data_IF_374124513628
#
_entry.id   IF_374124513628
#
_cell.length_a   1.000
_cell.length_b   1.000
_cell.length_c   1.000
_cell.angle_alpha   90.00
_cell.angle_beta   90.00
_cell.angle_gamma   90.00
#
_symmetry.space_group_name_H-M   'P 1'
#
loop_
_entity.id
_entity.type
_entity.pdbx_description
1 polymer ?
#
# COMPACT_ATOMS: atom_id res chain seq x y z
N UNK A 1 -21.38 -29.74 46.30
CA UNK A 1 -20.38 -29.53 45.88
C UNK A 1 -20.45 -29.36 44.18
N UNK A 2 -21.52 -30.37 43.90
CA UNK A 2 -21.91 -30.35 42.34
C UNK A 2 -21.72 -29.13 41.78
N UNK A 3 -22.41 -27.42 42.59
CA UNK A 3 -22.79 -26.36 42.21
C UNK A 3 -21.82 -25.90 41.81
N UNK A 4 -20.47 -25.52 42.47
CA UNK A 4 -19.36 -24.75 42.73
C UNK A 4 -18.45 -25.18 41.40
N UNK A 5 -18.54 -26.45 41.12
CA UNK A 5 -17.62 -27.32 39.94
C UNK A 5 -18.35 -26.75 38.56
N UNK A 6 -20.08 -26.50 38.44
CA UNK A 6 -20.29 -26.10 37.23
C UNK A 6 -19.98 -24.65 36.72
N UNK A 7 -20.11 -24.16 38.22
CA UNK A 7 -20.07 -22.62 37.54
C UNK A 7 -18.63 -22.18 37.53
N UNK A 8 -17.57 -22.68 38.13
CA UNK A 8 -16.50 -22.78 37.59
C UNK A 8 -15.77 -23.22 36.36
N UNK A 9 -16.20 -24.16 35.66
CA UNK A 9 -16.43 -24.59 34.35
C UNK A 9 -17.31 -23.26 33.34
N UNK A 10 -18.31 -22.71 33.56
CA UNK A 10 -18.98 -21.68 32.75
C UNK A 10 -18.23 -20.68 32.95
N UNK A 11 -17.48 -20.19 33.84
CA UNK A 11 -16.72 -18.93 34.31
C UNK A 11 -15.48 -18.94 32.87
N UNK A 12 -14.37 -20.32 32.77
CA UNK A 12 -13.52 -20.73 32.05
C UNK A 12 -13.85 -20.77 31.02
N UNK A 13 -15.23 -21.34 30.48
CA UNK A 13 -15.93 -21.34 29.12
C UNK A 13 -16.14 -20.01 28.46
N UNK A 14 -16.27 -19.11 29.30
CA UNK A 14 -16.72 -17.58 29.15
C UNK A 14 -15.39 -16.76 28.89
N UNK A 15 -14.58 -17.36 29.68
CA UNK A 15 -13.25 -16.75 29.76
C UNK A 15 -12.57 -17.02 28.51
N UNK A 16 -12.48 -18.38 27.80
CA UNK A 16 -11.72 -18.82 26.46
C UNK A 16 -13.06 -17.78 25.18
N UNK A 17 -13.97 -17.97 25.31
CA UNK A 17 -14.71 -16.95 24.31
C UNK A 17 -14.28 -15.77 24.16
N UNK A 18 -13.85 -15.03 25.17
CA UNK A 18 -13.27 -13.43 25.59
C UNK A 18 -12.47 -13.26 24.38
N UNK A 19 -11.43 -13.98 23.99
CA UNK A 19 -9.98 -13.68 23.14
C UNK A 19 -10.02 -14.48 21.68
N UNK A 20 -11.03 -13.70 21.03
CA UNK A 20 -11.60 -14.45 19.76
C UNK A 20 -10.46 -13.71 18.97
N UNK A 21 -9.77 -12.48 18.78
CA UNK A 21 -9.00 -11.90 17.64
C UNK A 21 -7.98 -10.88 18.25
N UNK A 22 -6.82 -11.28 17.84
CA UNK A 22 -5.32 -10.33 17.88
C UNK A 22 -5.89 -8.47 18.28
N UNK A 23 -5.60 -7.74 18.18
CA UNK A 23 -5.45 -6.19 18.48
C UNK A 23 -5.54 -6.19 16.55
N UNK A 24 -5.66 -5.11 16.22
CA UNK A 24 -5.87 -4.48 14.73
C UNK A 24 -4.45 -4.67 14.45
N UNK A 25 -3.69 -5.09 13.27
CA UNK A 25 -2.68 -4.56 12.47
C UNK A 25 -2.74 -4.04 11.14
N UNK A 26 -1.75 -2.33 10.87
CA UNK A 26 -1.80 -2.11 9.91
C UNK A 26 -0.65 -2.74 8.96
N UNK A 27 -1.06 -3.12 7.64
CA UNK A 27 -0.32 -3.74 6.60
C UNK A 27 -0.30 -2.54 5.22
N UNK A 28 0.73 -1.70 5.55
CA UNK A 28 0.43 -0.95 4.16
C UNK A 28 2.02 -1.30 3.51
N UNK A 29 2.29 -1.48 2.06
CA UNK A 29 3.25 -2.04 1.26
C UNK A 29 3.36 -1.31 0.23
N UNK A 30 4.52 -0.46 -0.55
CA UNK A 30 4.81 -0.07 -1.46
C UNK A 30 5.15 -1.34 -2.97
N UNK A 31 3.95 -1.00 -4.00
CA UNK A 31 3.81 -1.66 -5.07
C UNK A 31 4.51 -1.10 -6.14
N UNK A 32 4.74 0.18 -5.91
CA UNK A 32 6.00 0.64 -6.82
C UNK A 32 6.01 2.55 -6.85
N UNK A 33 6.88 3.50 -7.74
CA UNK A 33 6.81 4.60 -7.37
C UNK A 33 7.61 4.92 -8.61
N UNK A 34 7.42 6.39 -8.74
CA UNK A 34 7.25 6.78 -10.57
C UNK A 34 7.88 8.16 -10.31
N UNK A 35 9.25 8.50 -10.73
CA UNK A 35 9.47 9.57 -10.84
C UNK A 35 8.72 10.73 -12.05
N UNK A 36 8.46 12.02 -11.97
CA UNK A 36 7.96 12.78 -12.82
C UNK A 36 9.50 13.21 -13.71
N UNK A 37 9.42 12.99 -14.81
CA UNK A 37 10.75 13.83 -15.82
C UNK A 37 10.93 15.20 -15.27
N UNK A 38 12.06 15.84 -15.33
CA UNK A 38 12.54 17.02 -15.16
C UNK A 38 12.13 17.67 -13.56
N UNK A 39 11.67 16.68 -12.48
CA UNK A 39 11.15 17.35 -11.19
C UNK A 39 11.90 16.38 -10.37
N UNK A 40 11.89 17.56 -9.22
CA UNK A 40 11.84 16.88 -7.87
C UNK A 40 10.70 15.93 -6.90
N UNK A 41 9.95 15.83 -8.03
CA UNK A 41 8.23 14.86 -7.79
C UNK A 41 8.50 13.53 -8.29
N UNK A 42 7.88 12.78 -7.48
CA UNK A 42 7.45 11.42 -7.59
C UNK A 42 6.38 10.84 -7.04
N UNK A 43 5.27 9.96 -7.72
CA UNK A 43 4.23 8.75 -7.33
C UNK A 43 4.82 7.80 -6.36
N UNK A 44 3.55 7.62 -5.75
CA UNK A 44 4.31 6.09 -5.51
C UNK A 44 2.48 5.67 -4.72
N UNK A 45 2.65 4.43 -5.20
CA UNK A 45 1.82 4.19 -5.19
C UNK A 45 1.72 2.16 -3.80
N UNK A 46 0.58 2.74 -3.37
CA UNK A 46 0.79 1.93 -1.72
C UNK A 46 -0.77 0.82 -1.39
N UNK A 47 -0.61 -0.04 -1.35
CA UNK A 47 -1.57 -1.13 -1.09
C UNK A 47 -1.36 -0.69 0.64
N UNK A 48 -3.06 -0.43 1.16
CA UNK A 48 -3.29 -0.73 2.96
C UNK A 48 -4.20 -1.20 3.36
N UNK A 49 -4.08 -2.04 4.06
CA UNK A 49 -4.79 -3.12 4.95
C UNK A 49 -4.71 -2.62 5.82
N UNK A 50 -6.32 -2.98 6.86
CA UNK A 50 -5.87 -3.15 8.47
C UNK A 50 -6.60 -4.66 8.48
N UNK A 51 -6.15 -5.09 9.25
CA UNK A 51 -6.37 -6.91 9.39
C UNK A 51 -6.59 -7.10 10.84
N UNK A 52 -7.26 -7.62 11.33
CA UNK A 52 -7.49 -8.76 12.50
C UNK A 52 -6.95 -10.31 12.46
N UNK A 53 -5.92 -10.94 13.08
CA UNK A 53 -5.82 -12.23 12.94
C UNK A 53 -6.72 -12.84 13.99
N UNK A 54 -7.01 -13.89 13.88
CA UNK A 54 -7.94 -14.58 14.58
C UNK A 54 -7.54 -15.49 15.75
N UNK A 55 -7.16 -15.28 16.83
CA UNK A 55 -6.90 -16.13 17.80
C UNK A 55 -8.00 -16.90 18.64
N UNK A 56 -7.17 -18.25 19.55
CA UNK A 56 -8.19 -19.35 20.15
C UNK A 56 -8.68 -20.02 19.10
N UNK A 57 -8.91 -21.52 19.85
CA UNK A 57 -9.44 -22.54 18.76
C UNK A 57 -10.73 -22.49 18.06
N UNK A 58 -11.48 -22.08 18.42
CA UNK A 58 -12.80 -21.25 17.58
C UNK A 58 -12.61 -20.76 16.34
N UNK A 59 -11.81 -19.46 16.60
CA UNK A 59 -11.54 -18.63 15.28
C UNK A 59 -10.55 -19.21 14.09
N UNK A 60 -9.84 -20.06 14.44
CA UNK A 60 -9.01 -20.77 13.78
C UNK A 60 -9.70 -22.02 12.91
N UNK A 61 -10.51 -22.52 13.65
CA UNK A 61 -10.70 -23.98 13.04
C UNK A 61 -12.75 -23.66 12.84
N UNK A 62 -13.49 -24.00 11.44
CA UNK A 62 -12.58 -24.63 10.57
C UNK A 62 -11.91 -23.95 9.40
N UNK A 63 -12.35 -22.85 9.45
CA UNK A 63 -11.85 -21.89 8.47
C UNK A 63 -10.19 -21.06 8.39
N UNK A 64 -9.34 -22.23 8.98
CA UNK A 64 -8.02 -22.29 9.14
C UNK A 64 -7.42 -21.05 9.58
N UNK A 65 -8.08 -20.03 10.34
CA UNK A 65 -7.30 -19.17 10.74
C UNK A 65 -7.26 -17.56 9.79
N UNK A 66 -7.82 -17.58 9.13
CA UNK A 66 -7.84 -16.72 7.75
C UNK A 66 -8.04 -15.36 8.42
N UNK A 67 -7.09 -14.10 8.25
CA UNK A 67 -7.51 -13.07 8.58
C UNK A 67 -8.45 -12.05 8.14
N UNK A 68 -9.03 -11.24 9.35
CA UNK A 68 -10.31 -10.68 8.95
C UNK A 68 -9.71 -9.54 8.32
N UNK A 69 -10.20 -9.20 6.84
CA UNK A 69 -9.66 -7.43 6.64
C UNK A 69 -11.00 -6.78 7.25
N UNK A 70 -10.52 -5.81 7.34
CA UNK A 70 -11.34 -4.64 7.97
C UNK A 70 -11.30 -3.40 6.46
N UNK A 71 -9.83 -3.27 6.84
CA UNK A 71 -10.21 -1.96 5.75
C UNK A 71 -8.85 -2.59 4.45
N UNK A 72 -9.33 -2.10 2.92
CA UNK A 72 -8.69 -2.20 2.13
C UNK A 72 -8.51 -1.39 0.99
N UNK A 73 -7.00 -0.69 0.80
CA UNK A 73 -7.71 0.81 -0.21
C UNK A 73 -5.96 0.51 -1.00
N UNK A 74 -6.10 1.14 -1.96
CA UNK A 74 -5.09 1.38 -2.83
C UNK A 74 -5.13 2.63 -2.57
N UNK A 75 -4.06 3.15 -2.41
CA UNK A 75 -3.63 4.78 -2.34
C UNK A 75 -2.53 5.14 -2.77
N UNK A 76 -2.54 6.31 -3.79
CA UNK A 76 -1.56 6.66 -4.35
C UNK A 76 -1.15 8.17 -3.83
N UNK A 77 -0.02 8.36 -3.30
CA UNK A 77 0.68 9.28 -3.11
C UNK A 77 1.47 10.64 -4.15
N UNK A 78 1.56 11.33 -4.22
CA UNK A 78 2.36 12.64 -4.67
C UNK A 78 3.43 12.67 -3.67
N UNK A 79 4.60 13.08 -3.85
CA UNK A 79 5.67 13.40 -3.07
C UNK A 79 6.98 14.58 -3.89
N UNK A 80 6.56 15.70 -3.11
CA UNK A 80 7.65 16.53 -4.09
C UNK A 80 8.71 16.43 -2.35
N UNK A 81 9.82 16.74 -2.77
CA UNK A 81 11.26 16.90 -2.16
C UNK A 81 11.49 18.16 -2.29
N UNK A 82 11.98 18.97 -2.88
CA UNK A 82 12.14 20.10 -3.31
C UNK A 82 11.26 20.83 -2.30
N UNK A 83 9.62 20.61 -1.80
CA UNK A 83 8.90 21.12 -1.16
C UNK A 83 8.54 20.30 0.34
N UNK A 84 9.29 19.38 0.42
CA UNK A 84 9.11 18.66 1.28
C UNK A 84 7.64 18.38 2.05
N UNK A 85 6.75 18.10 0.79
CA UNK A 85 5.72 17.60 1.12
C UNK A 85 4.80 16.00 0.55
N UNK A 86 4.48 15.46 1.17
CA UNK A 86 3.38 14.56 0.91
C UNK A 86 2.13 14.76 0.75
N UNK A 87 1.25 14.25 -0.46
CA UNK A 87 0.33 14.59 -0.40
C UNK A 87 -0.90 12.98 -1.17
N UNK A 88 -1.84 12.75 -0.32
CA UNK A 88 -2.77 11.78 -1.01
C UNK A 88 -3.21 12.10 -2.31
N UNK A 89 -2.88 12.01 -3.34
CA UNK A 89 -3.41 12.06 -4.78
C UNK A 89 -4.79 11.33 -4.87
N UNK A 90 -4.63 9.68 -4.56
CA UNK A 90 -5.64 8.85 -4.58
C UNK A 90 -6.09 8.01 -3.89
N UNK A 91 -7.22 7.92 -3.21
CA UNK A 91 -7.67 6.72 -2.39
C UNK A 91 -8.84 6.19 -2.81
N UNK A 92 -8.66 4.69 -3.44
CA UNK A 92 -9.52 3.61 -3.60
C UNK A 92 -9.78 2.34 -2.51
N UNK A 93 -10.91 3.03 -2.04
CA UNK A 93 -11.44 1.92 -1.06
C UNK A 93 -12.04 1.01 -1.55
N UNK A 94 -12.15 -0.08 -0.77
CA UNK A 94 -12.32 -2.02 -1.26
C UNK A 94 -11.31 -1.73 -2.91
N UNK A 95 -10.59 -1.19 -3.13
CA UNK A 95 -10.22 -1.47 -4.73
C UNK A 95 -11.11 -1.49 -5.68
N UNK A 96 -12.39 -0.66 -5.01
CA UNK A 96 -13.04 -0.75 -6.34
C UNK A 96 -13.96 -1.98 -6.66
N UNK A 97 -14.01 -2.57 -5.15
CA UNK A 97 -14.89 -3.75 -5.47
C UNK A 97 -14.18 -4.83 -6.34
N UNK A 98 -12.63 -5.17 -6.84
CA UNK A 98 -12.29 -6.11 -7.40
C UNK A 98 -12.35 -6.77 -6.64
N UNK A 99 -13.36 -8.51 -6.23
CA UNK A 99 -13.29 -9.40 -5.81
C UNK A 99 -11.81 -9.89 -5.13
N UNK A 100 -10.42 -10.41 -5.90
CA UNK A 100 -9.79 -10.41 -5.00
C UNK A 100 -8.22 -9.08 -5.29
N UNK A 101 -8.14 -8.29 -4.96
CA UNK A 101 -7.48 -7.29 -5.85
C UNK A 101 -6.14 -7.31 -4.84
N UNK A 102 -5.00 -7.46 -6.09
CA UNK A 102 -3.37 -7.37 -6.45
C UNK A 102 -3.00 -6.54 -5.71
N UNK A 103 -2.50 -5.63 -6.55
CA UNK A 103 -1.89 -4.47 -6.68
C UNK A 103 -1.89 -2.93 -7.15
N UNK A 104 -2.08 -2.06 -7.01
CA UNK A 104 -2.37 -0.62 -7.27
C UNK A 104 -0.89 -0.29 -8.16
N UNK A 105 -0.63 0.27 -9.62
CA UNK A 105 0.17 0.67 -9.78
C UNK A 105 0.35 2.16 -10.56
N UNK A 106 1.53 2.96 -9.97
CA UNK A 106 1.52 4.06 -10.82
C UNK A 106 2.45 3.79 -12.04
N UNK A 107 1.60 4.51 -13.61
CA UNK A 107 1.67 3.92 -14.80
C UNK A 107 2.21 4.74 -15.73
N UNK A 108 2.21 6.23 -15.22
CA UNK A 108 3.00 7.49 -16.09
C UNK A 108 2.07 8.73 -15.45
N UNK A 109 3.04 9.27 -16.40
CA UNK A 109 2.60 10.51 -16.25
C UNK A 109 2.34 11.11 -17.54
N UNK A 110 1.12 12.00 -17.78
CA UNK A 110 1.25 12.96 -19.00
C UNK A 110 1.01 14.28 -18.59
N UNK A 111 1.36 15.11 -19.14
CA UNK A 111 1.06 16.98 -19.01
C UNK A 111 1.36 16.97 -17.31
N UNK A 112 0.33 17.12 -16.40
CA UNK A 112 0.17 17.71 -15.29
C UNK A 112 -1.15 16.17 -14.24
N UNK A 113 -1.17 15.44 -15.07
CA UNK A 113 -1.80 14.41 -14.72
C UNK A 113 -0.87 13.20 -14.52
N UNK A 114 -1.11 12.71 -13.23
CA UNK A 114 -0.55 11.28 -12.90
C UNK A 114 -2.02 9.86 -13.55
N UNK A 115 -1.09 8.74 -14.34
CA UNK A 115 -2.19 7.97 -14.41
C UNK A 115 -1.53 6.86 -13.70
N UNK A 116 -2.11 5.72 -13.02
CA UNK A 116 -2.45 4.43 -12.24
C UNK A 116 -3.49 3.68 -12.48
N UNK A 117 -3.10 2.24 -12.25
CA UNK A 117 -4.39 1.42 -12.51
C UNK A 117 -4.20 0.39 -11.07
N UNK A 118 -5.60 -0.01 -11.07
CA UNK A 118 -5.16 -1.36 -10.08
C UNK A 118 -5.61 -2.44 -10.74
N UNK A 119 -4.84 -4.07 -10.08
CA UNK A 119 -5.29 -4.68 -10.70
C UNK A 119 -5.79 -5.88 -9.86
N UNK A 120 -5.96 -7.24 -10.15
CA UNK A 120 -6.90 -7.84 -9.74
C UNK A 120 -7.16 -8.94 -10.18
N UNK A 121 -8.26 -10.07 -9.29
CA UNK A 121 -8.90 -11.40 -10.55
C UNK A 121 -10.48 -11.02 -10.26
N UNK A 122 -11.31 -11.55 -11.01
CA UNK A 122 -12.47 -11.91 -10.86
C UNK A 122 -12.93 -13.15 -9.95
N UNK A 123 -12.78 -13.39 -8.92
CA UNK A 123 -13.60 -14.79 -8.64
C UNK A 123 -14.63 -14.66 -7.60
N UNK A 124 -15.03 -16.46 -7.69
CA UNK A 124 -16.31 -16.51 -6.83
C UNK A 124 -15.79 -16.91 -5.56
N UNK A 125 -16.28 -16.69 -4.51
CA UNK A 125 -15.89 -16.79 -3.07
C UNK A 125 -15.25 -18.35 -2.77
N UNK A 126 -14.87 -19.03 -3.88
CA UNK A 126 -14.68 -21.12 -3.66
C UNK A 126 -13.32 -21.14 -4.56
N UNK A 127 -13.34 -20.46 -5.52
CA UNK A 127 -11.78 -20.54 -6.34
C UNK A 127 -10.71 -19.30 -5.63
N UNK A 128 -9.89 -19.32 -5.75
CA UNK A 128 -8.53 -18.36 -5.27
C UNK A 128 -9.02 -17.59 -6.94
N UNK A 129 -7.19 -16.70 -6.73
CA UNK A 129 -6.76 -16.10 -7.86
C UNK A 129 -7.60 -17.15 -9.61
N UNK A 130 -8.68 -16.21 -9.73
CA UNK A 130 -9.22 -17.03 -10.89
C UNK A 130 -8.63 -15.87 -12.24
N UNK A 131 -6.94 -16.60 -12.61
CA UNK A 131 -6.49 -16.14 -13.26
C UNK A 131 -6.65 -15.58 -14.51
N UNK A 132 -8.24 -16.30 -14.97
CA UNK A 132 -9.03 -16.44 -16.29
C UNK A 132 -10.11 -15.04 -16.59
N UNK A 133 -10.33 -14.22 -15.54
CA UNK A 133 -10.57 -12.84 -15.60
C UNK A 133 -9.55 -11.99 -14.29
N UNK A 134 -8.55 -11.28 -15.07
CA UNK A 134 -8.14 -10.59 -14.69
C UNK A 134 -8.56 -8.92 -14.85
N UNK A 135 -8.77 -8.27 -14.21
CA UNK A 135 -9.88 -7.49 -14.18
C UNK A 135 -8.36 -5.81 -13.59
N UNK A 136 -8.67 -5.36 -14.44
CA UNK A 136 -7.67 -4.10 -14.07
C UNK A 136 -8.70 -2.43 -14.39
N UNK A 137 -8.48 -2.01 -13.46
CA UNK A 137 -9.32 -0.44 -13.73
C UNK A 137 -7.91 0.82 -13.46
N UNK A 138 -8.27 1.64 -14.67
CA UNK A 138 -7.57 2.81 -14.71
C UNK A 138 -7.71 3.73 -14.17
N UNK A 139 -6.89 4.64 -13.63
CA UNK A 139 -6.99 6.12 -13.22
C UNK A 139 -6.79 7.36 -13.66
N UNK A 140 -6.83 8.22 -13.67
CA UNK A 140 -6.26 9.44 -13.78
C UNK A 140 -6.14 10.63 -12.87
N UNK A 141 -5.32 11.42 -11.92
CA UNK A 141 -5.29 12.22 -10.95
C UNK A 141 -4.99 13.48 -11.95
N UNK A 142 -5.75 14.60 -12.21
CA UNK A 142 -4.50 15.71 -12.46
C UNK A 142 -4.46 16.82 -11.59
N UNK A 143 -3.75 17.88 -12.04
CA UNK A 143 -3.36 19.15 -11.05
C UNK A 143 -4.20 19.66 -9.66
N UNK A 144 -5.61 19.37 -10.05
CA UNK A 144 -6.68 19.89 -9.40
C UNK A 144 -7.12 18.71 -8.14
N UNK A 145 -6.09 17.29 -8.33
CA UNK A 145 -6.25 17.02 -7.48
C UNK A 145 -7.78 15.83 -7.92
N UNK A 146 -8.74 16.03 -9.09
CA UNK A 146 -9.70 15.04 -9.28
C UNK A 146 -8.84 13.90 -9.98
N UNK A 147 -9.89 12.74 -9.39
CA UNK A 147 -9.87 11.40 -10.06
C UNK A 147 -11.03 11.17 -10.66
N UNK A 148 -10.49 10.80 -12.11
CA UNK A 148 -11.64 10.55 -12.79
C UNK A 148 -10.82 8.53 -13.28
N UNK A 149 -11.76 7.30 -13.53
CA UNK A 149 -11.60 6.60 -13.99
C UNK A 149 -11.76 6.65 -15.44
N UNK A 150 -10.94 5.97 -16.17
CA UNK A 150 -10.73 5.55 -17.86
C UNK A 150 -11.03 4.19 -18.02
N UNK A 151 -11.10 4.25 -19.14
CA UNK A 151 -11.62 2.33 -19.99
C UNK A 151 -10.28 2.04 -20.57
N UNK A 152 -9.01 3.20 -21.09
CA UNK A 152 -8.02 2.90 -21.64
C UNK A 152 -6.57 3.87 -20.69
N UNK A 153 -5.05 3.51 -21.03
CA UNK A 153 -4.29 4.58 -20.69
C UNK A 153 -3.78 5.05 -22.01
N UNK A 154 -3.52 6.09 -21.61
CA UNK A 154 -2.88 7.09 -22.71
C UNK A 154 -1.62 6.23 -23.66
N UNK A 155 -1.51 6.32 -25.05
CA UNK A 155 -0.67 5.83 -25.42
C UNK A 155 0.88 6.06 -25.24
N UNK A 156 1.33 7.82 -24.62
CA UNK A 156 1.84 8.79 -24.81
C UNK A 156 2.34 9.06 -23.57
N UNK A 157 2.30 8.06 -22.50
CA UNK A 157 2.54 7.94 -21.11
C UNK A 157 3.90 7.78 -20.79
N UNK A 158 4.79 8.95 -20.17
CA UNK A 158 6.29 9.55 -19.85
C UNK A 158 6.08 8.07 -18.57
N UNK A 159 6.88 7.51 -19.14
CA UNK A 159 7.39 6.08 -18.00
C UNK A 159 9.30 6.20 -18.25
N UNK A 160 9.51 7.39 -16.95
CA UNK A 160 11.00 7.34 -16.36
C UNK A 160 11.25 6.22 -16.33
N UNK A 161 11.95 5.20 -16.26
CA UNK A 161 12.09 4.01 -16.03
C UNK A 161 13.39 4.24 -14.44
N UNK A 162 12.74 4.67 -13.75
CA UNK A 162 13.88 5.04 -12.07
C UNK A 162 14.30 3.71 -11.85
N UNK A 163 15.08 2.82 -12.35
CA UNK A 163 15.62 1.15 -11.82
C UNK A 163 16.91 1.46 -11.80
N UNK A 164 17.37 1.54 -10.50
CA UNK A 164 18.84 1.30 -10.07
C UNK A 164 19.92 1.33 -10.30
N UNK A 165 21.05 1.44 -9.95
CA UNK A 165 22.56 2.16 -9.85
C UNK A 165 23.33 2.70 -11.33
N UNK A 166 22.22 3.58 -11.67
CA UNK A 166 23.65 4.45 -12.67
C UNK A 166 23.21 5.96 -12.65
N UNK A 167 24.55 6.21 -11.48
CA UNK A 167 25.12 7.90 -12.06
C UNK A 167 24.48 9.36 -12.27
N UNK A 168 23.11 9.61 -12.16
CA UNK A 168 22.59 10.94 -12.27
C UNK A 168 21.32 11.02 -11.62
N UNK A 169 21.20 11.98 -11.19
CA UNK A 169 19.48 12.70 -10.15
C UNK A 169 18.73 13.08 -11.09
N UNK A 170 17.82 12.57 -10.66
CA UNK A 170 17.02 12.46 -9.28
C UNK A 170 17.04 10.89 -9.97
N UNK A 171 17.55 10.22 -8.47
CA UNK A 171 17.23 8.08 -8.78
C UNK A 171 16.09 7.92 -7.46
N UNK A 172 15.23 7.19 -7.45
CA UNK A 172 14.68 6.43 -6.78
C UNK A 172 15.00 4.90 -6.24
N UNK A 173 15.30 4.78 -5.17
CA UNK A 173 15.41 3.36 -4.77
C UNK A 173 14.64 2.34 -3.62
N UNK A 174 13.99 1.33 -4.22
CA UNK A 174 12.96 0.55 -3.48
C UNK A 174 13.82 -0.08 -2.02
N UNK A 175 13.63 -0.03 -0.63
CA UNK A 175 14.25 -0.46 -0.05
C UNK A 175 13.75 -2.18 0.08
N UNK A 176 14.50 -2.91 0.78
CA UNK A 176 14.22 -4.31 0.60
C UNK A 176 12.73 -4.68 1.92
N UNK A 177 11.86 -4.83 1.32
CA UNK A 177 10.77 -5.11 2.28
C UNK A 177 9.53 -4.26 1.71
N UNK A 178 9.91 -2.98 0.79
CA UNK A 178 9.12 -2.17 0.35
C UNK A 178 8.02 -1.69 1.04
N UNK A 179 8.80 -0.64 2.50
CA UNK A 179 8.76 0.53 3.38
C UNK A 179 8.77 1.06 3.14
N UNK A 180 10.35 1.55 2.17
CA UNK A 180 10.71 2.93 2.23
C UNK A 180 11.34 3.14 0.51
N UNK A 181 11.34 4.40 0.35
CA UNK A 181 12.17 5.04 -0.72
C UNK A 181 13.46 5.47 -0.43
N UNK A 182 14.29 5.08 -1.19
CA UNK A 182 15.62 6.26 -0.93
C UNK A 182 15.87 6.61 -2.34
N UNK A 183 15.58 8.64 -1.84
CA UNK A 183 15.78 9.39 -2.78
C UNK A 183 17.12 9.93 -3.28
N UNK A 184 17.79 9.78 -4.48
CA UNK A 184 19.01 10.81 -4.16
C UNK A 184 18.99 11.89 -5.28
N UNK A 185 19.06 12.74 -4.52
CA UNK A 185 18.80 14.55 -5.10
C UNK A 185 19.68 15.03 -5.69
N UNK A 186 21.19 14.25 -5.42
CA UNK A 186 22.63 14.63 -6.10
C UNK A 186 23.34 13.22 -6.96
N UNK A 187 24.05 14.15 -7.51
CA UNK A 187 25.15 13.21 -8.64
C UNK A 187 26.15 12.33 -7.49
N UNK A 188 26.00 12.39 -6.22
CA UNK A 188 27.39 11.73 -5.38
C UNK A 188 26.45 10.97 -4.47
N UNK A 189 25.24 10.58 -4.18
CA UNK A 189 25.00 9.85 -2.67
C UNK A 189 26.32 9.49 -2.32
N UNK A 190 27.11 9.43 -1.65
CA UNK A 190 28.35 8.84 -0.63
C UNK A 190 27.90 8.03 -0.07
N UNK A 191 26.72 7.97 0.66
CA UNK A 191 26.07 6.95 1.15
C UNK A 191 24.47 6.97 1.91
N UNK A 192 23.48 5.95 1.72
CA UNK A 192 22.02 6.13 1.93
C UNK A 192 21.61 7.20 3.22
N UNK A 193 22.69 7.54 4.10
CA UNK A 193 22.65 7.94 5.26
C UNK A 193 21.77 9.86 4.91
N UNK A 194 22.99 10.05 3.35
CA UNK A 194 22.53 11.56 2.78
C UNK A 194 21.66 11.79 1.58
N UNK A 195 20.52 10.63 1.09
CA UNK A 195 19.47 10.66 0.75
C UNK A 195 18.09 10.88 1.76
N UNK A 196 17.74 11.95 0.72
CA UNK A 196 15.40 11.65 1.06
C UNK A 196 15.21 11.00 1.50
N UNK A 197 13.99 10.15 2.62
CA UNK A 197 13.51 8.73 2.39
C UNK A 197 12.01 9.05 2.50
N UNK A 198 11.60 8.54 1.77
CA UNK A 198 9.81 8.47 1.76
C UNK A 198 9.86 6.97 2.84
N UNK A 199 8.65 7.06 3.73
CA UNK A 199 8.57 5.97 4.99
C UNK A 199 6.99 5.71 5.16
N UNK A 200 6.74 4.64 5.12
CA UNK A 200 5.23 4.22 5.46
C UNK A 200 5.29 3.94 7.20
N UNK A 201 4.85 4.73 8.22
CA UNK A 201 4.76 4.33 9.55
C UNK A 201 4.23 2.90 9.59
N UNK A 202 4.92 1.99 10.28
CA UNK A 202 4.69 0.55 10.74
C UNK A 202 3.15 0.49 11.50
N UNK A 203 3.14 1.29 12.21
CA UNK A 203 1.90 1.16 13.14
C UNK A 203 0.31 1.66 12.59
N UNK A 204 0.56 2.98 11.88
CA UNK A 204 -0.21 3.64 11.05
C UNK A 204 -0.40 3.30 9.58
N UNK A 205 0.66 3.36 9.21
CA UNK A 205 0.63 3.29 7.60
C UNK A 205 0.46 4.06 6.72
N UNK A 206 0.61 5.73 7.59
CA UNK A 206 0.43 6.90 7.22
C UNK A 206 2.16 6.98 6.44
N UNK A 207 2.38 8.00 5.17
CA UNK A 207 3.58 8.01 4.69
C UNK A 207 4.28 9.39 5.59
N UNK A 208 5.77 9.46 5.50
CA UNK A 208 6.33 10.96 5.84
C UNK A 208 7.29 10.65 5.14
N UNK A 209 7.94 11.49 4.77
CA UNK A 209 9.03 11.93 3.77
C UNK A 209 10.29 12.42 5.19
N UNK A 210 11.44 12.09 5.31
CA UNK A 210 12.39 11.83 6.03
C UNK A 210 13.72 12.92 5.58
N UNK A 211 13.89 13.91 5.59
CA UNK A 211 15.40 14.82 4.49
C UNK A 211 16.55 14.59 5.80
N UNK A 212 17.68 14.27 5.08
CA UNK A 212 18.56 14.33 5.77
C UNK A 212 19.15 16.03 6.14
N UNK A 213 19.51 16.31 7.67
CA UNK A 213 20.40 17.88 7.87
C UNK A 213 21.22 17.97 7.08
N UNK A 214 20.85 19.20 6.29
CA UNK A 214 22.49 19.84 6.09
C UNK A 214 23.49 20.09 6.83
N UNK A 215 24.87 19.09 6.89
CA UNK A 215 25.65 19.49 8.16
C UNK A 215 26.84 20.26 7.19
#
# INVERSE_FOLDING_TARGET
MIGLIRLGLILALVALVGCSYSDVRTNAHIDNALARAGTHSFAVAVTFRRVREPTGALNTFPNGGVPKVLEHEARVYLVDVGRQTVTLAARIVDFADIPQPKSVRVEGWREDALYFSLFGYGGDARRGDDLSDPRRLIYAVDSSGQLRRLDALPDDLVQERVSGPLGKPPFLRLSKGYRSIDIGIDSRPRVSEDAARFVLDADSGEPRLVIPEET
#
